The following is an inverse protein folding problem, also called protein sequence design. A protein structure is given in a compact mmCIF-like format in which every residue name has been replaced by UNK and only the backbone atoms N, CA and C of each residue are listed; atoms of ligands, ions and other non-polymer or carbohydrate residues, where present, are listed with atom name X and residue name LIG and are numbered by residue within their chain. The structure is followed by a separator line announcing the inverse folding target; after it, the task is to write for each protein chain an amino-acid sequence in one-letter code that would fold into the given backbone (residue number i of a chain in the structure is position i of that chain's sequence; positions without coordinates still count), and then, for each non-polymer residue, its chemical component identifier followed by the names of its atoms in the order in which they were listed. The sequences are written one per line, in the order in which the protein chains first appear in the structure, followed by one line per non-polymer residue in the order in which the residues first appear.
data_IF_046214407421
#
_entry.id   IF_046214407421
#
_cell.length_a   1.000
_cell.length_b   1.000
_cell.length_c   1.000
_cell.angle_alpha   90.00
_cell.angle_beta   90.00
_cell.angle_gamma   90.00
#
_symmetry.space_group_name_H-M   'P 1'
#
loop_
_entity.id
_entity.type
_entity.pdbx_description
1 polymer ?
#
# COMPACT_ATOMS: atom_id res chain seq x y z
N UNK A 1 5.82 0.17 -30.14
CA UNK A 1 4.94 -0.91 -29.18
C UNK A 1 5.14 0.20 -27.98
N UNK A 2 3.96 0.72 -26.97
CA UNK A 2 4.10 1.34 -26.10
C UNK A 2 4.27 0.36 -24.65
N UNK A 3 5.28 0.74 -24.17
CA UNK A 3 5.50 -0.27 -22.29
C UNK A 3 4.38 -0.10 -21.64
N UNK A 4 3.94 -0.63 -21.05
CA UNK A 4 2.87 -0.11 -20.14
C UNK A 4 3.80 -0.59 -18.58
N UNK A 5 3.39 0.66 -17.60
CA UNK A 5 4.12 0.95 -16.55
C UNK A 5 2.56 1.04 -15.39
N UNK A 6 3.43 -0.24 -14.67
CA UNK A 6 2.20 -0.18 -13.42
C UNK A 6 2.47 1.01 -12.47
N UNK A 7 1.96 2.00 -12.18
CA UNK A 7 2.29 2.55 -10.99
C UNK A 7 2.35 2.24 -9.33
N UNK A 8 2.91 2.63 -8.56
CA UNK A 8 3.28 2.01 -7.19
C UNK A 8 3.06 3.06 -6.07
N UNK A 9 1.91 2.84 -5.42
CA UNK A 9 1.76 3.84 -4.42
C UNK A 9 2.38 3.18 -3.05
N UNK A 10 3.43 4.07 -2.55
CA UNK A 10 3.99 3.47 -1.35
C UNK A 10 3.45 4.20 -0.20
N UNK A 11 3.36 3.32 0.70
CA UNK A 11 2.29 3.75 1.96
C UNK A 11 3.17 3.28 3.37
N UNK A 12 4.15 3.61 3.90
CA UNK A 12 4.70 3.50 5.01
C UNK A 12 4.94 4.34 6.04
N UNK A 13 5.12 4.51 7.59
CA UNK A 13 5.48 5.59 8.67
C UNK A 13 6.96 6.09 8.48
N UNK A 14 7.56 4.78 7.89
CA UNK A 14 9.60 5.16 7.99
C UNK A 14 9.46 5.44 6.41
N UNK A 15 10.75 6.47 6.79
CA UNK A 15 11.01 7.17 5.15
C UNK A 15 12.06 6.07 4.87
N UNK A 16 12.75 4.91 5.47
CA UNK A 16 13.61 4.56 5.13
C UNK A 16 12.92 3.47 4.72
N UNK A 17 12.40 3.16 4.81
CA UNK A 17 11.52 2.05 4.25
C UNK A 17 10.36 2.25 2.96
N UNK A 18 10.16 3.44 2.90
CA UNK A 18 9.91 3.62 1.53
C UNK A 18 11.02 4.24 0.44
N UNK A 19 12.14 4.39 0.74
CA UNK A 19 13.32 4.67 0.05
C UNK A 19 13.30 3.25 -0.54
N UNK A 20 13.52 2.53 0.45
CA UNK A 20 13.96 0.83 -0.08
C UNK A 20 13.23 0.52 -0.92
N UNK A 21 11.82 0.62 -0.69
CA UNK A 21 10.90 0.05 -1.77
C UNK A 21 10.65 0.62 -3.16
N UNK A 22 11.12 2.31 -3.18
CA UNK A 22 11.21 3.20 -4.47
C UNK A 22 11.85 2.83 -4.88
N UNK A 23 13.26 1.98 -4.80
CA UNK A 23 14.36 1.82 -5.04
C UNK A 23 14.36 0.02 -5.82
N UNK A 24 13.73 -0.53 -5.03
CA UNK A 24 12.81 -1.83 -5.66
C UNK A 24 12.18 -2.09 -6.69
N UNK A 25 11.01 -0.85 -6.35
CA UNK A 25 10.18 -0.43 -7.79
C UNK A 25 10.74 0.12 -9.16
N UNK A 26 11.45 1.08 -8.65
CA UNK A 26 12.80 1.90 -9.61
C UNK A 26 13.82 1.00 -10.49
N UNK A 27 14.03 0.09 -9.61
CA UNK A 27 15.17 -1.33 -10.49
C UNK A 27 14.07 -2.19 -10.87
N UNK A 28 13.00 -2.09 -11.04
CA UNK A 28 12.12 -3.40 -11.49
C UNK A 28 11.54 -2.54 -13.11
N UNK A 29 12.04 -3.07 -14.38
CA UNK A 29 11.36 -2.87 -15.30
C UNK A 29 9.58 -3.18 -15.42
N UNK A 30 8.95 -1.99 -15.67
CA UNK A 30 7.79 -2.19 -16.23
C UNK A 30 6.90 -1.53 -14.61
N UNK A 31 7.60 -0.92 -13.59
CA UNK A 31 6.83 -0.52 -12.64
C UNK A 31 7.95 0.77 -12.32
N UNK A 32 6.48 1.51 -12.03
CA UNK A 32 7.29 3.38 -11.57
C UNK A 32 6.78 3.31 -9.71
N UNK A 33 7.34 4.14 -9.51
CA UNK A 33 6.67 4.78 -8.37
C UNK A 33 5.83 5.84 -8.64
N UNK A 34 4.14 5.99 -8.57
CA UNK A 34 3.35 6.87 -8.74
C UNK A 34 3.35 7.85 -7.69
N UNK A 35 3.75 7.34 -6.47
CA UNK A 35 3.52 8.54 -5.29
C UNK A 35 3.93 7.82 -3.94
N UNK A 36 4.27 8.39 -3.07
CA UNK A 36 4.95 7.97 -1.50
C UNK A 36 3.46 8.75 -0.62
N UNK A 37 3.19 7.97 0.35
CA UNK A 37 2.20 8.58 1.55
C UNK A 37 3.15 8.03 2.89
N UNK A 38 2.49 9.14 4.12
CA UNK A 38 3.32 8.03 5.48
C UNK A 38 2.53 7.89 6.08
N UNK A 39 0.61 7.74 5.58
CA UNK A 39 -0.05 7.39 6.40
C UNK A 39 -1.17 7.09 5.49
N UNK A 40 -1.92 6.29 6.09
CA UNK A 40 -3.43 6.09 5.32
C UNK A 40 -3.97 7.00 4.55
N UNK A 41 -4.35 8.48 5.68
CA UNK A 41 -5.02 9.82 5.30
C UNK A 41 -3.84 10.60 4.10
N UNK A 42 -2.97 10.21 3.71
CA UNK A 42 -2.41 11.22 3.14
C UNK A 42 -2.26 9.82 1.86
N UNK A 43 -2.39 8.96 2.31
CA UNK A 43 -2.51 7.87 1.14
C UNK A 43 -3.80 8.01 0.14
N UNK A 44 -5.03 8.12 1.17
CA UNK A 44 -6.12 8.43 0.32
C UNK A 44 -6.16 9.98 -0.62
N UNK A 45 -5.53 10.74 0.54
CA UNK A 45 -5.60 12.01 -0.24
C UNK A 45 -4.66 12.03 -1.75
N UNK A 46 -3.71 11.04 -2.14
CA UNK A 46 -2.94 10.98 -2.73
C UNK A 46 -3.64 9.77 -4.05
N UNK A 47 -4.20 9.11 -3.91
CA UNK A 47 -4.98 8.43 -5.07
C UNK A 47 -5.66 9.32 -5.94
N UNK A 48 -6.71 9.84 -5.92
CA UNK A 48 -7.08 10.58 -6.52
C UNK A 48 -6.14 11.50 -8.17
N UNK A 49 -4.65 11.99 -6.91
CA UNK A 49 -4.11 12.62 -7.75
C UNK A 49 -3.09 11.65 -8.95
N UNK A 50 -2.47 10.98 -8.22
CA UNK A 50 -1.24 9.95 -8.88
C UNK A 50 -1.80 8.67 -9.37
N UNK A 51 -3.25 8.34 -8.97
CA UNK A 51 -3.88 7.48 -10.20
C UNK A 51 -2.90 6.26 -10.07
N UNK A 52 -2.14 5.53 -8.88
CA UNK A 52 -1.58 4.20 -8.47
C UNK A 52 -2.58 3.00 -9.34
N UNK A 53 -1.83 2.23 -9.98
CA UNK A 53 -2.46 0.78 -10.41
C UNK A 53 -2.06 -0.16 -8.89
N UNK A 54 -1.62 -0.02 -8.36
CA UNK A 54 -1.32 -0.85 -6.82
C UNK A 54 -0.93 0.21 -5.97
N UNK A 55 -1.48 -0.23 -4.79
CA UNK A 55 -0.68 0.73 -3.34
C UNK A 55 0.19 -0.68 -2.48
N UNK A 56 1.38 -0.66 -2.17
CA UNK A 56 2.27 -1.42 -0.99
C UNK A 56 1.64 -0.69 0.11
N UNK A 57 1.20 -1.33 1.17
CA UNK A 57 0.53 -0.69 2.48
C UNK A 57 1.10 -1.50 3.73
N UNK A 58 1.54 -0.49 4.22
CA UNK A 58 2.10 -1.10 5.60
C UNK A 58 1.29 -0.93 6.94
N UNK A 59 0.82 -2.02 7.59
CA UNK A 59 -0.38 -2.26 8.85
C UNK A 59 -0.05 -1.11 10.02
N UNK A 60 1.03 -0.84 9.98
CA UNK A 60 0.95 0.06 11.58
C UNK A 60 1.81 1.17 11.12
N UNK A 61 0.58 1.97 11.24
CA UNK A 61 1.20 3.67 10.76
C UNK A 61 0.61 4.39 11.43
N UNK A 62 0.89 5.60 12.03
CA UNK A 62 0.28 6.74 12.70
C UNK A 62 -0.94 7.30 12.40
N UNK A 63 -1.63 7.87 12.46
CA UNK A 63 -2.83 8.66 12.02
C UNK A 63 -3.95 7.81 11.43
N UNK A 64 -3.64 6.84 10.75
CA UNK A 64 -4.30 5.97 10.00
C UNK A 64 -3.67 4.53 9.41
N UNK A 65 -3.63 4.13 10.56
CA UNK A 65 -3.06 2.61 9.92
C UNK A 65 -3.46 1.83 8.80
N UNK A 66 -2.83 0.54 8.45
CA UNK A 66 -3.26 -0.37 7.44
C UNK A 66 -4.80 -0.79 7.88
N UNK A 67 -5.34 -0.76 8.26
CA UNK A 67 -6.46 -1.86 8.95
C UNK A 67 -7.65 -0.77 8.47
N UNK A 68 -7.30 0.76 9.05
CA UNK A 68 -8.39 1.76 8.52
C UNK A 68 -8.47 2.24 7.35
N UNK A 69 -7.35 2.31 6.57
CA UNK A 69 -7.35 2.33 5.46
C UNK A 69 -8.30 1.71 4.57
N UNK A 70 -7.63 0.38 4.91
CA UNK A 70 -9.06 -1.04 4.10
C UNK A 70 -9.85 -0.52 4.04
N UNK A 71 -10.45 -0.05 5.74
CA UNK A 71 -12.14 0.00 5.70
C UNK A 71 -12.33 1.11 5.33
N UNK A 72 -11.99 2.29 4.71
CA UNK A 72 -12.02 3.24 4.54
C UNK A 72 -11.99 3.56 2.58
N UNK A 73 -11.15 2.57 2.32
CA UNK A 73 -11.01 1.98 1.01
C UNK A 73 -12.37 1.23 0.37
N UNK A 74 -12.55 0.53 1.12
CA UNK A 74 -13.74 -0.27 0.84
C UNK A 74 -15.08 0.56 0.85
N UNK A 75 -14.95 1.16 1.99
CA UNK A 75 -15.69 2.27 2.40
C UNK A 75 -16.48 3.27 1.02
N UNK A 76 -15.18 3.75 0.36
CA UNK A 76 -15.45 4.70 -0.93
C UNK A 76 -15.47 3.40 -2.11
N UNK A 77 -15.35 2.38 -1.98
CA UNK A 77 -15.79 1.83 -3.67
C UNK A 77 -14.08 1.41 -4.37
N UNK A 78 -13.15 2.16 -3.80
CA UNK A 78 -11.55 1.88 -4.45
C UNK A 78 -11.07 0.54 -4.46
N UNK A 79 -11.24 0.41 -5.92
CA UNK A 79 -10.98 -1.33 -6.13
C UNK A 79 -9.31 -1.30 -6.87
N UNK A 80 -8.33 -0.33 -6.36
CA UNK A 80 -7.44 -0.42 -6.30
C UNK A 80 -6.42 -1.63 -5.52
N UNK A 81 -5.74 -2.69 -6.20
CA UNK A 81 -5.23 -3.44 -5.38
C UNK A 81 -4.06 -3.49 -4.25
N UNK A 82 -4.44 -3.87 -3.28
CA UNK A 82 -3.57 -3.37 -2.66
C UNK A 82 -2.55 -4.34 -1.77
N UNK A 83 -1.05 -4.56 -1.82
CA UNK A 83 -0.11 -5.61 -0.97
C UNK A 83 0.33 -5.25 0.35
N UNK A 84 -0.12 -5.74 1.53
CA UNK A 84 -0.25 -5.60 2.51
C UNK A 84 1.39 -5.96 3.26
N UNK A 85 2.29 -4.76 3.65
CA UNK A 85 3.65 -5.19 4.15
C UNK A 85 2.88 -5.38 5.76
N UNK A 86 4.01 -6.78 6.30
CA UNK A 86 3.77 -7.07 7.68
C UNK A 86 4.76 -8.30 7.91
N UNK A 87 4.99 -7.96 9.11
CA UNK A 87 5.58 -9.46 10.17
C UNK A 87 4.53 -9.98 10.64
N UNK A 88 4.47 -11.31 9.69
CA UNK A 88 3.33 -12.15 9.98
C UNK A 88 3.86 -13.39 11.52
N UNK A 89 3.21 -12.19 12.57
CA UNK A 89 3.12 -13.11 14.11
C UNK A 89 2.21 -13.54 14.55
N UNK A 90 2.07 -14.07 15.74
CA UNK A 90 1.29 -14.76 16.22
C UNK A 90 0.38 -13.50 16.74
N UNK A 91 0.67 -12.61 17.25
CA UNK A 91 -0.02 -11.35 17.26
C UNK A 91 -0.70 -10.91 16.66
N UNK A 92 0.17 -10.47 15.26
CA UNK A 92 -0.61 -10.06 14.17
C UNK A 92 -1.58 -11.22 13.12
N UNK A 93 -1.90 -11.88 13.59
CA UNK A 93 -2.47 -12.98 12.85
C UNK A 93 -4.32 -12.51 13.03
N UNK A 94 -4.55 -12.18 13.84
CA UNK A 94 -5.81 -11.43 13.98
C UNK A 94 -6.32 -10.24 13.02
N UNK A 95 -4.87 -9.31 12.69
CA UNK A 95 -5.37 -8.03 11.66
C UNK A 95 -4.86 -8.42 10.59
N UNK A 96 -4.09 -9.63 10.28
CA UNK A 96 -4.10 -10.37 8.76
C UNK A 96 -5.38 -10.47 8.67
N UNK A 97 -5.98 -11.27 9.13
CA UNK A 97 -7.15 -12.12 8.80
C UNK A 97 -8.10 -10.49 8.44
N UNK A 98 -8.28 -10.04 9.29
CA UNK A 98 -9.48 -8.94 9.60
C UNK A 98 -8.73 -8.38 7.69
N UNK A 99 -7.49 -7.69 7.18
CA UNK A 99 -6.95 -6.78 6.29
C UNK A 99 -7.40 -8.00 5.17
N UNK A 100 -7.27 -9.16 4.99
CA UNK A 100 -7.77 -9.94 3.88
C UNK A 100 -9.00 -10.12 3.93
N UNK A 101 -10.14 -10.05 4.64
CA UNK A 101 -11.75 -9.64 4.64
C UNK A 101 -12.21 -8.41 3.97
N UNK A 102 -11.15 -7.65 4.40
CA UNK A 102 -11.38 -5.91 4.03
C UNK A 102 -11.06 -5.89 2.43
N UNK A 103 -10.42 -7.18 1.82
CA UNK A 103 -10.11 -6.83 0.94
C UNK A 103 -8.38 -6.51 -0.30
N UNK A 104 -7.85 -6.74 1.35
CA UNK A 104 -6.18 -6.73 1.15
C UNK A 104 -5.75 -7.78 -0.45
N UNK A 105 -4.84 -7.32 -1.19
CA UNK A 105 -4.89 -8.62 -2.08
C UNK A 105 -3.69 -9.91 -1.99
N UNK A 106 -3.25 -9.37 -1.31
CA UNK A 106 -1.47 -10.00 -0.58
C UNK A 106 -1.39 -9.51 0.31
N UNK A 107 -0.11 -10.30 1.24
CA UNK A 107 0.76 -10.37 2.25
C UNK A 107 2.46 -10.63 1.98
N UNK A 108 3.01 -9.95 2.13
CA UNK A 108 4.26 -9.90 2.29
C UNK A 108 5.27 -10.09 3.69
N UNK A 109 5.73 -10.95 4.15
CA UNK A 109 6.21 -11.19 5.21
C UNK A 109 7.90 -10.23 5.75
#
# INVERSE_FOLDING_TARGET
MESYEIGVLIVDDSALMRNIIAKIVDNTPGLVVAGRAMNGQFALDKIPVCKPDVIVLDIEMPVMDGLEFLKERKKRGIDIPVIMLSSLTTENAAVTMQCIELGASDFLP
#
